data_IF_287275283970
#
_entry.id   IF_287275283970
#
_cell.length_a   1.000
_cell.length_b   1.000
_cell.length_c   1.000
_cell.angle_alpha   90.00
_cell.angle_beta   90.00
_cell.angle_gamma   90.00
#
_symmetry.space_group_name_H-M   'P 1'
#
loop_
_entity.id
_entity.type
_entity.pdbx_description
1 polymer ?
#
# COMPACT_ATOMS: atom_id res chain seq x y z
N UNK A 1 -9.73 -64.21 -45.94
CA UNK A 1 -8.56 -62.81 -45.47
C UNK A 1 -8.77 -61.87 -44.89
N UNK A 2 -8.39 -61.86 -43.57
CA UNK A 2 -8.42 -60.02 -43.03
C UNK A 2 -10.10 -59.73 -42.66
N UNK A 3 -9.99 -60.15 -41.55
CA UNK A 3 -10.92 -59.09 -40.74
C UNK A 3 -10.43 -58.44 -40.50
N UNK A 4 -11.25 -56.91 -40.42
CA UNK A 4 -10.71 -55.58 -40.10
C UNK A 4 -11.45 -54.82 -39.21
N UNK A 5 -11.04 -55.67 -37.82
CA UNK A 5 -11.34 -54.55 -36.64
C UNK A 5 -10.94 -53.37 -36.37
N UNK A 6 -12.02 -52.22 -36.85
CA UNK A 6 -11.63 -50.61 -36.56
C UNK A 6 -12.17 -50.81 -34.92
N UNK A 7 -11.02 -50.03 -34.37
CA UNK A 7 -11.32 -49.81 -32.86
C UNK A 7 -12.22 -48.03 -32.59
N UNK A 8 -13.17 -48.71 -31.87
CA UNK A 8 -13.27 -48.52 -30.25
C UNK A 8 -13.17 -47.12 -29.69
N UNK A 9 -14.44 -46.82 -28.94
CA UNK A 9 -15.05 -45.46 -28.35
C UNK A 9 -13.69 -44.83 -28.09
N UNK A 10 -14.14 -43.17 -29.02
CA UNK A 10 -13.72 -41.68 -28.43
C UNK A 10 -13.49 -41.50 -26.72
N UNK A 11 -12.45 -41.68 -26.08
CA UNK A 11 -11.67 -41.46 -25.38
C UNK A 11 -11.89 -40.11 -25.07
N UNK A 12 -13.02 -39.81 -24.56
CA UNK A 12 -13.62 -38.23 -23.87
C UNK A 12 -12.68 -37.77 -22.81
N UNK A 13 -11.54 -37.61 -23.23
CA UNK A 13 -10.21 -37.05 -22.06
C UNK A 13 -10.95 -35.69 -21.62
N UNK A 14 -11.27 -35.71 -20.51
CA UNK A 14 -11.35 -34.51 -19.30
C UNK A 14 -9.94 -34.29 -19.02
N UNK A 15 -9.59 -33.41 -20.02
CA UNK A 15 -7.72 -32.79 -19.42
C UNK A 15 -8.59 -31.85 -18.30
N UNK A 16 -8.70 -32.57 -16.90
CA UNK A 16 -8.60 -32.20 -15.69
C UNK A 16 -7.78 -31.17 -15.66
N UNK A 17 -7.13 -30.34 -16.12
CA UNK A 17 -6.13 -29.35 -15.95
C UNK A 17 -6.66 -27.93 -15.08
N UNK A 18 -7.07 -28.47 -13.91
CA UNK A 18 -7.06 -28.03 -12.15
C UNK A 18 -5.36 -27.30 -12.90
N UNK A 19 -4.67 -26.50 -13.10
CA UNK A 19 -3.66 -25.38 -13.25
C UNK A 19 -4.02 -25.04 -11.79
N UNK A 20 -3.15 -25.68 -11.12
CA UNK A 20 -2.89 -25.28 -9.74
C UNK A 20 -2.59 -23.62 -9.78
N UNK A 21 -3.35 -23.35 -9.03
CA UNK A 21 -3.54 -21.86 -8.28
C UNK A 21 -2.49 -21.94 -7.02
N UNK A 22 -1.13 -21.36 -7.74
CA UNK A 22 -0.03 -21.71 -7.16
C UNK A 22 -0.51 -20.50 -6.09
N UNK A 23 -1.12 -20.99 -4.96
CA UNK A 23 -1.16 -19.77 -3.37
C UNK A 23 -0.21 -19.01 -3.54
N UNK A 24 -0.21 -18.10 -3.30
CA UNK A 24 1.17 -16.84 -3.86
C UNK A 24 0.79 -16.56 -2.52
N UNK A 25 1.50 -17.37 -1.11
CA UNK A 25 1.48 -17.05 0.27
C UNK A 25 2.03 -15.62 0.15
N UNK A 26 0.68 -14.49 0.28
CA UNK A 26 1.08 -13.26 0.43
C UNK A 26 1.67 -12.79 1.54
N UNK A 27 2.88 -12.76 1.02
CA UNK A 27 4.16 -12.44 2.63
C UNK A 27 3.43 -11.05 2.77
N UNK A 28 3.64 -10.92 4.28
CA UNK A 28 2.74 -9.33 4.81
C UNK A 28 4.10 -8.18 4.83
N UNK A 29 4.00 -7.65 4.52
CA UNK A 29 4.72 -5.96 4.55
C UNK A 29 4.79 -5.45 6.16
N UNK A 30 5.47 -4.80 6.54
CA UNK A 30 5.65 -3.59 7.63
C UNK A 30 5.57 -2.57 7.16
N UNK A 31 4.89 -1.45 8.05
CA UNK A 31 5.47 0.13 7.89
C UNK A 31 5.71 0.20 8.93
N UNK A 32 6.77 1.00 9.15
CA UNK A 32 7.01 1.70 10.38
C UNK A 32 7.52 3.16 9.93
N UNK A 33 6.93 3.95 10.70
CA UNK A 33 6.44 5.32 10.77
C UNK A 33 7.55 5.94 11.49
N UNK A 34 9.08 6.83 10.87
CA UNK A 34 10.24 7.38 11.35
C UNK A 34 9.38 8.57 11.52
N UNK A 35 9.27 9.06 12.78
CA UNK A 35 8.26 10.55 13.27
C UNK A 35 9.89 11.30 13.29
N UNK A 36 10.33 11.99 11.90
CA UNK A 36 10.99 13.19 11.88
C UNK A 36 10.12 14.23 12.08
N UNK A 37 10.21 15.53 12.95
CA UNK A 37 9.93 16.60 12.80
C UNK A 37 10.84 17.65 12.02
N UNK A 38 10.64 17.12 10.74
CA UNK A 38 11.49 18.29 9.64
C UNK A 38 10.32 19.31 8.63
N UNK A 39 10.66 20.36 9.73
CA UNK A 39 10.04 21.70 9.28
C UNK A 39 8.80 21.31 8.20
N UNK A 40 7.52 21.26 8.64
CA UNK A 40 6.49 21.62 8.01
C UNK A 40 6.49 23.08 8.11
N UNK A 41 6.76 23.77 7.22
CA UNK A 41 6.18 25.59 6.89
C UNK A 41 4.77 25.71 7.48
N UNK A 42 4.36 26.25 8.80
CA UNK A 42 3.27 26.53 8.86
C UNK A 42 3.25 27.75 9.31
N UNK A 43 2.08 28.52 8.31
CA UNK A 43 2.03 29.69 8.56
C UNK A 43 1.02 30.10 10.17
N UNK A 44 1.25 28.73 10.76
CA UNK A 44 0.20 29.12 12.26
C UNK A 44 0.76 29.30 13.09
N UNK A 45 1.25 29.76 14.27
CA UNK A 45 1.63 29.94 15.19
C UNK A 45 1.50 29.13 16.63
N UNK A 46 0.19 28.21 16.68
CA UNK A 46 -0.74 27.66 17.31
C UNK A 46 0.40 26.42 18.17
N UNK A 47 0.77 26.21 19.19
CA UNK A 47 1.00 24.90 19.81
C UNK A 47 2.20 23.86 19.21
N UNK A 48 3.26 23.54 19.89
CA UNK A 48 4.39 22.54 19.31
C UNK A 48 3.48 20.99 19.84
N UNK A 49 2.27 20.88 20.91
CA UNK A 49 2.25 19.16 21.10
C UNK A 49 0.64 19.46 20.71
N UNK A 50 0.08 20.25 19.92
CA UNK A 50 -1.10 20.26 18.93
C UNK A 50 -0.28 19.59 17.44
N UNK A 51 0.51 20.15 17.04
CA UNK A 51 1.19 19.19 15.59
C UNK A 51 1.75 17.91 15.92
N UNK A 52 2.01 17.82 16.86
CA UNK A 52 2.66 16.19 17.35
C UNK A 52 1.11 15.06 17.74
N UNK A 53 0.38 15.83 18.05
CA UNK A 53 -0.76 14.80 18.39
C UNK A 53 -1.45 15.01 16.78
N UNK A 54 -1.31 15.76 15.80
CA UNK A 54 -2.06 15.80 14.36
C UNK A 54 -1.18 14.96 13.54
N UNK A 55 0.01 14.75 13.99
CA UNK A 55 0.94 13.91 13.10
C UNK A 55 0.73 12.41 13.91
N UNK A 56 0.65 12.12 14.96
CA UNK A 56 0.27 10.97 15.02
C UNK A 56 -0.58 10.44 14.46
N UNK A 57 -1.89 11.12 14.48
CA UNK A 57 -3.33 10.83 14.08
C UNK A 57 -3.19 10.54 12.93
N UNK A 58 -2.50 11.22 11.86
CA UNK A 58 -2.32 10.69 10.23
C UNK A 58 -1.25 10.16 10.43
N UNK A 59 -0.48 9.26 10.75
CA UNK A 59 0.61 8.52 10.79
C UNK A 59 -0.49 7.15 11.57
N UNK A 60 -1.20 7.05 12.76
CA UNK A 60 -2.10 5.74 12.91
C UNK A 60 -2.77 5.65 11.70
N UNK A 61 -3.83 6.30 11.09
CA UNK A 61 -4.79 6.28 9.59
C UNK A 61 -3.85 5.78 8.57
N UNK A 62 -2.60 6.42 8.35
CA UNK A 62 -2.39 5.74 7.36
C UNK A 62 -1.52 4.48 7.26
N UNK A 63 -0.92 3.99 8.62
CA UNK A 63 -0.33 2.77 8.95
C UNK A 63 -1.96 1.32 8.59
N UNK A 64 -2.95 2.45 8.76
CA UNK A 64 -4.16 1.25 8.78
C UNK A 64 -4.58 0.80 6.90
N UNK A 65 -4.72 2.34 6.20
CA UNK A 65 -4.99 1.79 4.87
C UNK A 65 -3.51 1.20 4.48
N UNK A 66 -2.48 1.30 4.70
CA UNK A 66 -1.41 0.65 4.46
C UNK A 66 -1.17 -1.05 4.09
N UNK A 67 -1.94 -1.44 5.06
CA UNK A 67 -2.02 -2.28 5.84
C UNK A 67 -2.53 -3.57 4.29
N UNK A 68 -1.65 -4.70 4.55
CA UNK A 68 -2.33 -5.81 3.23
C UNK A 68 -2.13 -5.55 2.26
N UNK A 69 -0.58 -5.65 1.63
CA UNK A 69 -0.22 -4.97 0.48
C UNK A 69 -0.51 -6.56 -0.92
N UNK A 70 -0.51 -6.63 -1.88
CA UNK A 70 -1.00 -8.04 -2.42
C UNK A 70 0.88 -8.20 -3.49
N UNK A 71 1.68 -7.20 -3.49
CA UNK A 71 3.00 -7.60 -3.41
C UNK A 71 4.24 -7.98 -2.37
N UNK A 72 5.05 -8.26 -2.59
CA UNK A 72 6.89 -8.27 -1.95
C UNK A 72 7.60 -7.34 -2.13
N UNK A 73 8.25 -6.87 -2.02
CA UNK A 73 9.59 -5.91 -1.75
C UNK A 73 10.86 -6.71 -1.14
N UNK A 74 11.52 -7.07 -2.00
CA UNK A 74 12.85 -7.71 -2.02
C UNK A 74 14.27 -7.11 -0.67
N UNK A 75 14.17 -5.59 -0.75
CA UNK A 75 14.57 -5.27 0.65
C UNK A 75 13.73 -4.49 1.12
N UNK A 76 14.24 -3.64 2.19
CA UNK A 76 13.42 -2.51 2.92
C UNK A 76 13.83 -1.48 1.72
N UNK A 77 12.34 -0.49 2.24
CA UNK A 77 12.49 0.76 1.16
C UNK A 77 11.98 1.40 2.20
N UNK A 78 12.69 2.78 1.61
CA UNK A 78 12.38 3.92 2.18
C UNK A 78 11.58 5.09 1.13
N UNK A 79 10.37 5.63 2.11
CA UNK A 79 9.45 6.41 1.01
C UNK A 79 9.19 8.11 1.64
N UNK A 80 9.31 8.72 1.23
CA UNK A 80 8.71 10.00 1.33
C UNK A 80 7.50 10.40 1.06
N UNK A 81 6.80 10.78 1.64
CA UNK A 81 5.20 10.80 0.92
C UNK A 81 4.23 12.43 1.57
N UNK A 82 4.66 13.37 0.39
CA UNK A 82 3.87 14.18 0.80
C UNK A 82 2.44 14.23 0.74
N UNK A 83 1.50 14.18 1.37
CA UNK A 83 0.45 15.06 1.76
C UNK A 83 -0.19 16.34 1.91
N UNK A 84 -1.56 16.86 1.41
CA UNK A 84 -2.31 17.56 2.17
C UNK A 84 -3.58 16.84 2.59
N UNK A 85 -4.66 17.76 3.30
CA UNK A 85 -5.71 17.16 3.56
C UNK A 85 -7.04 18.54 3.28
N UNK A 86 -7.99 18.01 2.34
CA UNK A 86 -8.99 18.62 1.70
C UNK A 86 -9.93 18.95 2.39
N UNK A 87 -11.10 19.58 2.52
CA UNK A 87 -12.31 19.81 3.32
C UNK A 87 -13.09 18.63 3.78
N UNK A 88 -12.80 18.25 3.23
CA UNK A 88 -13.92 16.34 3.55
C UNK A 88 -12.89 16.11 4.53
N UNK A 89 -12.09 16.35 5.05
CA UNK A 89 -10.49 15.37 6.11
C UNK A 89 -10.23 14.65 5.10
N UNK A 90 -10.61 14.28 4.09
CA UNK A 90 -9.36 13.13 3.12
C UNK A 90 -8.24 13.49 2.78
N UNK A 91 -7.22 12.76 2.05
CA UNK A 91 -5.94 13.15 2.46
C UNK A 91 -6.14 13.10 0.67
N UNK A 92 -4.96 14.27 0.41
CA UNK A 92 -4.55 14.09 -1.33
C UNK A 92 -3.46 14.31 -1.51
N UNK A 93 -2.66 13.19 -2.12
CA UNK A 93 -1.50 12.55 -1.81
C UNK A 93 -1.14 13.53 -3.32
N UNK A 94 0.23 14.56 -2.53
CA UNK A 94 0.87 15.79 -3.83
C UNK A 94 2.32 15.02 -4.39
N UNK A 95 3.05 13.94 -3.39
CA UNK A 95 3.89 13.16 -4.14
C UNK A 95 4.54 12.11 -3.64
N UNK A 96 4.49 11.02 -3.77
CA UNK A 96 5.51 9.44 -2.89
C UNK A 96 6.93 9.70 -4.19
N UNK A 97 8.15 9.73 -2.73
CA UNK A 97 9.14 9.50 -3.19
C UNK A 97 10.37 8.61 -2.95
N UNK A 98 10.11 7.52 -3.59
CA UNK A 98 10.80 6.06 -3.44
C UNK A 98 11.95 5.93 -4.27
N UNK A 99 12.49 4.81 -4.44
CA UNK A 99 13.38 3.82 -5.15
C UNK A 99 12.61 3.02 -5.49
N UNK A 100 11.08 2.86 -5.59
CA UNK A 100 10.36 1.37 -5.75
C UNK A 100 9.15 1.97 -6.21
N UNK A 101 8.56 1.80 -7.75
CA UNK A 101 7.74 2.34 -8.58
C UNK A 101 6.30 1.74 -8.05
N UNK A 102 6.34 0.48 -8.08
CA UNK A 102 5.14 -0.57 -7.23
C UNK A 102 5.10 -0.36 -5.78
N UNK A 103 5.95 0.25 -5.07
CA UNK A 103 5.30 1.01 -3.87
C UNK A 103 5.11 2.26 -3.78
N UNK A 104 5.57 3.10 -4.55
CA UNK A 104 4.91 4.31 -4.85
C UNK A 104 3.37 4.80 -5.20
N UNK A 105 3.05 3.65 -6.47
CA UNK A 105 1.78 3.10 -7.09
C UNK A 105 0.91 2.72 -6.27
N UNK A 106 1.15 2.22 -5.07
CA UNK A 106 0.57 1.43 -4.32
C UNK A 106 0.13 2.60 -2.90
N UNK A 107 0.92 3.27 -1.98
CA UNK A 107 0.95 4.16 -1.80
C UNK A 107 -0.15 4.65 -1.94
N UNK A 108 -0.20 5.38 -3.63
CA UNK A 108 -0.41 6.79 -3.87
C UNK A 108 -2.43 5.78 -4.11
N UNK A 109 -2.58 4.36 -4.20
CA UNK A 109 -3.95 4.29 -4.54
C UNK A 109 -4.42 4.10 -3.10
N UNK A 110 -3.68 3.73 -2.10
CA UNK A 110 -4.27 3.45 -0.91
C UNK A 110 -4.83 4.44 -0.21
N UNK A 111 -3.59 5.78 -0.25
CA UNK A 111 -3.87 6.97 0.46
C UNK A 111 -4.76 8.53 0.22
N UNK A 112 -4.62 8.47 -1.50
CA UNK A 112 -5.30 9.47 -1.56
C UNK A 112 -7.16 8.95 -1.62
N UNK A 113 -7.69 10.38 -1.86
CA UNK A 113 -8.82 10.43 -1.03
C UNK A 113 -9.51 9.52 0.06
N UNK A 114 -8.57 8.75 0.87
CA UNK A 114 -8.79 8.07 2.61
C UNK A 114 -9.59 9.35 3.19
N UNK A 115 -10.26 8.89 4.11
CA UNK A 115 -10.84 10.28 5.16
C UNK A 115 -9.83 9.75 6.29
N UNK A 116 -9.43 10.68 6.79
CA UNK A 116 -8.97 10.69 8.35
C UNK A 116 -9.78 10.65 9.47
N UNK A 117 -9.43 9.81 10.39
CA UNK A 117 -10.71 9.50 11.09
C UNK A 117 -10.65 10.62 12.49
N UNK A 118 -9.72 11.63 12.52
CA UNK A 118 -9.36 12.96 12.93
C UNK A 118 -9.61 14.24 12.09
N UNK A 119 -9.95 14.84 12.67
CA UNK A 119 -9.46 16.74 11.75
C UNK A 119 -8.56 17.15 12.06
N UNK A 120 -8.07 17.04 10.92
CA UNK A 120 -6.43 17.92 10.94
C UNK A 120 -6.48 19.16 10.24
N UNK A 121 -5.69 20.24 10.48
CA UNK A 121 -5.28 21.41 9.12
C UNK A 121 -5.25 20.95 7.91
N UNK A 122 -5.47 22.04 7.42
CA UNK A 122 -5.31 21.69 5.94
C UNK A 122 -3.97 22.34 5.68
N UNK A 123 -2.86 21.54 6.09
CA UNK A 123 -1.58 21.96 6.01
C UNK A 123 -0.64 20.70 5.07
N UNK A 124 0.28 21.22 4.26
CA UNK A 124 1.25 20.15 3.86
C UNK A 124 1.95 19.21 4.79
N UNK A 125 1.73 17.81 4.96
CA UNK A 125 2.14 17.36 5.79
C UNK A 125 3.54 16.28 4.85
N UNK A 126 4.77 16.16 5.53
CA UNK A 126 5.74 14.85 5.26
C UNK A 126 5.88 13.81 5.84
N UNK A 127 5.66 12.86 5.28
CA UNK A 127 5.36 11.82 6.08
C UNK A 127 6.54 10.22 5.85
N UNK A 128 7.69 10.84 6.13
CA UNK A 128 8.88 9.16 6.36
C UNK A 128 8.37 8.22 6.25
N UNK A 129 8.35 7.17 5.30
CA UNK A 129 7.63 5.91 5.42
C UNK A 129 9.13 4.78 5.46
N UNK A 130 9.08 3.85 5.93
CA UNK A 130 9.95 2.71 6.02
C UNK A 130 8.99 1.34 5.74
N UNK A 131 9.44 0.56 4.84
CA UNK A 131 8.64 -0.07 4.14
C UNK A 131 9.64 -1.70 4.20
N UNK A 132 9.51 -2.43 5.57
CA UNK A 132 10.33 -3.99 5.31
C UNK A 132 10.10 -4.29 4.85
N UNK A 133 10.75 -5.33 4.29
CA UNK A 133 10.69 -6.47 3.28
C UNK A 133 10.59 -7.69 4.12
N UNK A 134 9.24 -8.34 3.69
CA UNK A 134 8.75 -9.84 4.11
C UNK A 134 9.51 -10.69 4.13
N UNK A 135 10.65 -11.33 5.06
CA UNK A 135 11.91 -12.02 5.22
C UNK A 135 11.17 -13.62 4.75
#
# INVERSE_FOLDING_TARGET
MQRISGPHGKNFKQTNTQEKQKIMKLKTLVFACLIGLSSIVSANPNNPAEKERELTNIYMDVKDFLKNPNFALENDVEATVKITVNNNNEIVVLSVNSNNEVLDTFIKARLNYKKLTQKVASNVYTLPLKVLASK
#
